data_IF_434603196274
#
_entry.id   IF_434603196274
#
_cell.length_a   1.000
_cell.length_b   1.000
_cell.length_c   1.000
_cell.angle_alpha   90.00
_cell.angle_beta   90.00
_cell.angle_gamma   90.00
#
_symmetry.space_group_name_H-M   'P 1'
#
loop_
_entity.id
_entity.type
_entity.pdbx_description
1 polymer ?
#
# COMPACT_ATOMS: atom_id res chain seq x y z
N UNK A 1 -57.73 5.94 -7.78
CA UNK A 1 -56.65 6.31 -6.45
C UNK A 1 -55.29 4.99 -7.19
N UNK A 2 -54.81 5.37 -8.10
CA UNK A 2 -54.15 4.78 -8.91
C UNK A 2 -52.60 4.39 -7.79
N UNK A 3 -52.35 3.50 -7.23
CA UNK A 3 -51.10 2.36 -6.78
C UNK A 3 -50.02 2.89 -7.84
N UNK A 4 -49.15 3.78 -7.86
CA UNK A 4 -47.79 3.55 -8.91
C UNK A 4 -46.59 2.55 -8.28
N UNK A 5 -46.75 1.61 -8.04
CA UNK A 5 -45.54 0.72 -7.79
C UNK A 5 -44.34 0.81 -8.31
N UNK A 6 -43.60 1.88 -7.22
CA UNK A 6 -42.22 1.95 -7.65
C UNK A 6 -41.37 0.87 -7.64
N UNK A 7 -41.41 -0.55 -9.07
CA UNK A 7 -40.08 -0.79 -9.24
C UNK A 7 -38.76 -0.34 -8.71
N UNK A 8 -37.63 -1.08 -8.01
CA UNK A 8 -37.02 -0.87 -7.62
C UNK A 8 -36.03 -1.29 -9.28
N UNK A 9 -35.87 -0.03 -9.84
CA UNK A 9 -34.99 -0.06 -10.62
C UNK A 9 -33.90 -1.06 -10.25
N UNK A 10 -33.10 -2.50 -11.48
CA UNK A 10 -32.22 -3.03 -10.84
C UNK A 10 -31.08 -2.02 -10.68
N UNK A 11 -30.41 -1.74 -9.83
CA UNK A 11 -28.90 -1.09 -9.39
C UNK A 11 -28.22 -2.11 -10.19
N UNK A 12 -27.54 -2.12 -10.94
CA UNK A 12 -26.33 -3.00 -11.53
C UNK A 12 -25.44 -2.44 -10.35
N UNK A 13 -24.84 -3.09 -9.50
CA UNK A 13 -23.95 -2.96 -8.33
C UNK A 13 -22.34 -3.27 -9.40
N UNK A 14 -22.16 -2.43 -9.88
CA UNK A 14 -20.40 -3.03 -10.48
C UNK A 14 -19.92 -3.68 -9.61
N UNK A 15 -19.48 -4.37 -10.33
CA UNK A 15 -18.46 -5.45 -9.51
C UNK A 15 -16.66 -5.26 -8.65
N UNK A 16 -16.52 -5.74 -8.08
CA UNK A 16 -15.05 -5.16 -7.49
C UNK A 16 -13.69 -6.56 -7.80
N UNK A 17 -12.88 -6.37 -8.32
CA UNK A 17 -11.83 -7.06 -8.33
C UNK A 17 -11.18 -6.55 -7.34
N UNK A 18 -10.48 -7.19 -6.22
CA UNK A 18 -9.46 -7.30 -5.03
C UNK A 18 -7.69 -8.00 -5.17
N UNK A 19 -7.30 -7.06 -5.78
CA UNK A 19 -5.49 -7.59 -5.93
C UNK A 19 -5.07 -7.08 -4.48
N UNK A 20 -4.27 -8.58 -4.31
CA UNK A 20 -3.77 -8.69 -3.12
C UNK A 20 -2.26 -9.32 -3.43
N UNK A 21 -1.15 -9.08 -3.05
CA UNK A 21 0.34 -9.55 -3.15
C UNK A 21 0.71 -10.17 -1.74
N UNK A 22 0.94 -11.37 -2.11
CA UNK A 22 1.58 -12.22 -1.03
C UNK A 22 2.67 -12.97 -1.11
N UNK A 23 3.26 -13.47 -0.30
CA UNK A 23 4.89 -14.44 -0.17
C UNK A 23 4.72 -14.89 1.38
N UNK A 24 4.72 -15.96 1.47
CA UNK A 24 4.51 -16.80 2.68
C UNK A 24 3.95 -16.07 3.92
N UNK A 25 2.57 -16.50 3.56
CA UNK A 25 1.63 -15.47 4.70
C UNK A 25 0.74 -16.50 5.12
N UNK A 26 0.47 -17.70 4.62
CA UNK A 26 -0.55 -18.91 5.02
C UNK A 26 -1.54 -18.62 6.41
N UNK A 27 -0.51 -18.00 7.40
CA UNK A 27 -1.43 -17.42 8.60
C UNK A 27 -2.30 -16.03 8.42
N UNK A 28 -2.32 -15.64 7.23
CA UNK A 28 -2.99 -14.53 7.24
C UNK A 28 -3.97 -13.98 6.22
N UNK A 29 -3.82 -15.30 4.90
CA UNK A 29 -4.48 -15.54 3.70
C UNK A 29 -6.40 -15.50 4.42
N UNK A 30 -6.51 -16.49 4.77
CA UNK A 30 -7.92 -16.96 5.33
C UNK A 30 -8.66 -15.03 6.15
N UNK A 31 -7.69 -14.66 7.05
CA UNK A 31 -8.34 -13.67 7.26
C UNK A 31 -8.22 -12.18 6.32
N UNK A 32 -7.35 -12.32 5.59
CA UNK A 32 -7.59 -10.73 4.67
C UNK A 32 -8.63 -11.76 3.55
N UNK A 33 -9.25 -12.69 3.05
CA UNK A 33 -9.65 -13.07 2.34
C UNK A 33 -11.51 -12.79 3.15
N UNK A 34 -11.78 -12.87 4.14
CA UNK A 34 -12.77 -12.56 5.28
C UNK A 34 -12.90 -11.22 5.08
N UNK A 35 -12.09 -10.58 5.20
CA UNK A 35 -11.98 -8.85 5.40
C UNK A 35 -12.35 -8.48 3.92
N UNK A 36 -12.04 -9.19 2.96
CA UNK A 36 -12.70 -8.95 1.53
C UNK A 36 -13.74 -9.09 0.96
N UNK A 37 -14.63 -10.10 1.89
CA UNK A 37 -15.52 -11.12 1.26
C UNK A 37 -16.59 -10.27 0.27
N UNK A 38 -16.87 -9.18 0.76
CA UNK A 38 -17.76 -8.22 -0.11
C UNK A 38 -17.35 -8.12 -1.57
N UNK A 39 -16.16 -8.51 -2.06
CA UNK A 39 -16.10 -8.06 -3.61
C UNK A 39 -16.05 -9.47 -4.08
N UNK A 40 -16.29 -9.45 -5.36
CA UNK A 40 -16.54 -10.32 -6.13
C UNK A 40 -15.86 -11.18 -7.01
N UNK A 41 -14.76 -10.56 -6.88
CA UNK A 41 -13.14 -11.37 -7.19
C UNK A 41 -11.84 -11.45 -6.29
N UNK A 42 -11.23 -12.04 -5.61
CA UNK A 42 -9.99 -11.90 -5.24
C UNK A 42 -9.10 -13.24 -5.82
N UNK A 43 -7.80 -11.98 -6.21
CA UNK A 43 -6.86 -12.35 -6.79
C UNK A 43 -5.73 -11.94 -6.04
N UNK A 44 -4.81 -13.46 -5.56
CA UNK A 44 -3.33 -13.19 -5.50
C UNK A 44 -2.64 -12.87 -5.96
N UNK A 45 -1.54 -12.01 -6.19
CA UNK A 45 -0.43 -12.16 -6.89
C UNK A 45 0.84 -12.91 -6.31
N UNK A 46 1.18 -13.72 -6.02
CA UNK A 46 2.25 -14.76 -5.32
C UNK A 46 3.49 -14.55 -5.68
N UNK A 47 4.35 -14.30 -4.74
CA UNK A 47 5.76 -13.95 -5.09
C UNK A 47 6.60 -15.28 -5.22
N UNK A 48 5.83 -16.44 -5.13
CA UNK A 48 6.76 -17.56 -4.80
C UNK A 48 6.68 -18.32 -4.07
N UNK A 49 6.05 -18.15 -3.32
CA UNK A 49 5.52 -18.89 -1.71
C UNK A 49 6.06 -19.89 -1.82
N UNK A 50 6.61 -20.71 -0.75
CA UNK A 50 6.93 -21.94 -0.24
C UNK A 50 6.30 -22.96 1.04
N UNK A 51 5.64 -22.48 1.38
CA UNK A 51 4.21 -22.18 2.53
C UNK A 51 2.78 -22.71 1.85
N UNK A 52 1.92 -22.99 2.88
CA UNK A 52 0.76 -23.41 2.34
C UNK A 52 -0.61 -22.46 2.06
N UNK A 53 0.35 -20.60 1.69
CA UNK A 53 -0.05 -19.48 1.18
C UNK A 53 -1.00 -20.08 -0.02
N UNK A 54 -0.56 -20.37 -1.11
CA UNK A 54 -1.02 -20.50 -2.71
C UNK A 54 -2.47 -22.01 -2.63
N UNK A 55 -2.11 -22.92 -1.33
CA UNK A 55 -2.99 -23.72 -1.24
C UNK A 55 -4.41 -23.23 -0.60
N UNK A 56 -4.17 -22.81 0.35
CA UNK A 56 -4.63 -21.79 1.35
C UNK A 56 -6.37 -20.79 0.26
N UNK A 57 -5.30 -20.02 -0.18
CA UNK A 57 -5.54 -19.17 -1.07
C UNK A 57 -7.12 -19.75 -2.25
N UNK A 58 -6.37 -20.60 -2.98
CA UNK A 58 -6.80 -21.62 -4.04
C UNK A 58 -8.35 -22.46 -3.43
N UNK A 59 -7.97 -22.97 -2.01
CA UNK A 59 -9.16 -23.90 -1.41
C UNK A 59 -10.49 -22.81 -1.21
N UNK A 60 -9.65 -21.74 -0.49
CA UNK A 60 -10.82 -20.36 -0.29
C UNK A 60 -11.26 -19.68 -1.24
N UNK A 61 -11.31 -20.18 -2.85
CA UNK A 61 -12.41 -19.48 -4.03
C UNK A 61 -11.07 -18.38 -4.67
N UNK A 62 -9.92 -17.96 -4.28
CA UNK A 62 -9.55 -17.03 -4.29
C UNK A 62 -8.64 -17.22 -5.92
N UNK A 63 -8.25 -16.83 -6.80
CA UNK A 63 -7.35 -16.71 -8.10
C UNK A 63 -6.35 -16.42 -7.30
N UNK A 64 -4.85 -17.33 -7.58
CA UNK A 64 -3.55 -17.10 -7.48
C UNK A 64 -2.91 -16.96 -9.05
N UNK A 65 -2.32 -16.03 -8.77
CA UNK A 65 -1.11 -15.62 -10.44
C UNK A 65 0.14 -15.71 -9.85
N UNK A 66 1.06 -16.64 -9.77
CA UNK A 66 2.69 -16.94 -9.31
C UNK A 66 3.32 -15.54 -10.71
N UNK A 67 4.43 -15.36 -10.35
CA UNK A 67 4.72 -14.32 -11.02
C UNK A 67 6.18 -14.56 -10.94
N UNK A 68 6.99 -14.40 -12.38
CA UNK A 68 8.58 -14.88 -12.17
C UNK A 68 9.34 -13.27 -11.85
N UNK A 69 8.81 -12.30 -11.97
CA UNK A 69 9.16 -10.73 -12.06
C UNK A 69 9.65 -10.34 -10.43
N UNK A 70 10.47 -9.84 -10.34
CA UNK A 70 11.05 -8.78 -9.30
C UNK A 70 10.26 -7.53 -9.55
N UNK A 71 9.60 -7.04 -10.55
CA UNK A 71 9.06 -5.37 -10.71
C UNK A 71 7.46 -5.67 -10.17
N UNK A 72 7.70 -5.56 -9.30
CA UNK A 72 6.06 -4.94 -8.65
C UNK A 72 5.11 -4.37 -9.17
N UNK A 73 5.17 -3.34 -10.06
CA UNK A 73 4.51 -2.96 -10.71
C UNK A 73 4.22 -3.68 -11.97
N UNK A 74 5.45 -4.33 -12.59
CA UNK A 74 4.85 -5.33 -13.65
C UNK A 74 4.33 -6.45 -13.43
N UNK A 75 4.17 -6.97 -12.01
CA UNK A 75 3.51 -8.18 -11.54
C UNK A 75 1.99 -7.41 -11.44
N UNK A 76 1.64 -6.14 -10.82
CA UNK A 76 0.51 -5.34 -10.75
C UNK A 76 -0.18 -5.46 -11.99
N UNK A 77 0.22 -4.87 -12.97
CA UNK A 77 -0.24 -4.81 -14.31
C UNK A 77 -0.92 -5.88 -14.59
N UNK A 78 -0.23 -7.23 -14.71
CA UNK A 78 -0.42 -8.34 -15.26
C UNK A 78 -1.86 -8.59 -14.24
N UNK A 79 -1.83 -8.42 -13.49
CA UNK A 79 -2.92 -9.24 -12.76
C UNK A 79 -4.33 -7.73 -12.65
N UNK A 80 -4.01 -6.62 -12.67
CA UNK A 80 -5.03 -5.74 -13.05
C UNK A 80 -5.80 -6.24 -14.30
N UNK A 81 -4.85 -6.48 -15.34
CA UNK A 81 -5.75 -6.99 -17.09
C UNK A 81 -6.10 -8.44 -16.56
N UNK A 82 -5.39 -9.03 -16.22
CA UNK A 82 -5.93 -10.74 -15.87
C UNK A 82 -7.50 -10.58 -14.77
N UNK A 83 -7.85 -9.54 -14.22
CA UNK A 83 -9.32 -9.05 -13.40
C UNK A 83 -10.56 -9.17 -14.28
N UNK A 84 -11.76 -10.23 -13.60
CA UNK A 84 -12.78 -9.87 -14.50
C UNK A 84 -13.65 -8.57 -14.63
N UNK A 85 -13.66 -7.83 -13.42
CA UNK A 85 -14.57 -7.06 -13.50
C UNK A 85 -13.64 -5.82 -13.49
N UNK A 86 -14.40 -4.60 -13.74
CA UNK A 86 -13.45 -3.15 -14.17
C UNK A 86 -12.96 -2.42 -13.07
N UNK A 87 -13.72 -2.75 -12.23
CA UNK A 87 -13.26 -2.03 -10.79
C UNK A 87 -12.29 -3.10 -9.96
N UNK A 88 -11.13 -2.52 -9.61
CA UNK A 88 -9.62 -2.71 -9.35
C UNK A 88 -9.67 -1.59 -7.73
N UNK A 89 -9.64 -3.00 -6.81
CA UNK A 89 -8.91 -2.32 -5.60
C UNK A 89 -8.00 -2.96 -4.90
N UNK A 90 -6.87 -2.29 -4.98
CA UNK A 90 -5.26 -2.61 -4.32
C UNK A 90 -5.34 -2.51 -2.82
N UNK A 91 -5.21 -3.73 -2.20
CA UNK A 91 -5.32 -3.99 -0.71
C UNK A 91 -3.78 -4.95 -0.36
N UNK A 92 -3.34 -4.55 0.44
CA UNK A 92 -2.02 -5.78 1.08
C UNK A 92 -2.91 -6.43 2.32
N UNK A 93 -2.39 -7.24 2.47
CA UNK A 93 -2.37 -8.61 3.29
C UNK A 93 -2.65 -7.91 4.90
N UNK A 94 -1.63 -6.90 5.41
CA UNK A 94 -1.47 -6.33 6.62
C UNK A 94 -2.58 -5.19 7.24
N UNK A 95 -3.57 -5.09 5.75
CA UNK A 95 -4.56 -4.10 6.12
C UNK A 95 -5.94 -4.23 5.76
N UNK A 96 -6.84 -3.90 6.74
CA UNK A 96 -7.84 -3.93 6.98
C UNK A 96 -9.25 -2.88 7.01
N UNK A 97 -10.52 -3.28 6.25
CA UNK A 97 -11.60 -2.18 5.97
C UNK A 97 -12.52 -2.15 7.26
N UNK A 98 -12.58 -1.41 7.62
CA UNK A 98 -13.79 -1.01 8.45
C UNK A 98 -15.19 -1.05 7.88
N UNK A 99 -16.16 -1.33 8.71
CA UNK A 99 -17.89 -1.45 8.00
C UNK A 99 -18.02 0.13 6.92
N UNK A 100 -17.38 0.89 7.92
CA UNK A 100 -17.46 2.19 7.09
C UNK A 100 -17.14 2.72 5.89
N UNK A 101 -15.60 1.99 6.01
CA UNK A 101 -14.76 2.26 4.64
C UNK A 101 -15.46 1.17 3.87
N UNK A 102 -16.04 -0.20 3.67
CA UNK A 102 -16.61 -1.36 2.85
C UNK A 102 -17.83 -0.50 2.22
N UNK A 103 -18.54 0.55 3.12
CA UNK A 103 -19.94 0.91 2.53
C UNK A 103 -19.49 2.30 1.39
N UNK A 104 -18.56 2.81 2.05
CA UNK A 104 -17.73 4.41 1.27
C UNK A 104 -17.68 3.38 -0.35
N UNK A 105 -16.52 2.73 -0.38
CA UNK A 105 -16.28 1.92 -1.56
C UNK A 105 -17.69 1.35 -2.20
N UNK A 106 -18.41 0.73 -1.58
CA UNK A 106 -19.44 0.84 -2.43
C UNK A 106 -20.31 1.47 -2.89
N UNK A 107 -20.37 2.50 -1.98
CA UNK A 107 -21.01 3.66 -2.57
C UNK A 107 -20.46 4.44 -3.80
N UNK A 108 -19.06 4.57 -3.67
CA UNK A 108 -18.43 5.43 -4.51
C UNK A 108 -18.60 4.30 -6.12
N UNK A 109 -18.05 3.24 -5.97
CA UNK A 109 -18.12 1.88 -6.99
C UNK A 109 -19.52 1.90 -7.72
N UNK A 110 -21.07 2.40 -6.94
CA UNK A 110 -22.29 2.38 -7.74
C UNK A 110 -22.58 3.44 -8.51
N UNK A 111 -21.57 4.65 -8.35
CA UNK A 111 -22.06 6.12 -8.66
C UNK A 111 -20.83 6.48 -9.65
N UNK A 112 -21.30 5.92 -10.85
CA UNK A 112 -20.60 5.46 -12.06
C UNK A 112 -20.24 7.03 -12.79
N UNK A 113 -21.09 8.23 -12.18
CA UNK A 113 -20.85 9.30 -13.05
C UNK A 113 -19.70 9.65 -13.40
N UNK A 114 -18.49 9.65 -13.19
CA UNK A 114 -17.13 10.30 -13.06
C UNK A 114 -16.09 9.41 -13.25
N UNK A 115 -15.14 10.00 -13.88
CA UNK A 115 -13.39 9.10 -14.23
C UNK A 115 -12.69 9.13 -13.07
N UNK A 116 -13.02 8.46 -11.87
CA UNK A 116 -13.03 8.97 -10.50
C UNK A 116 -11.74 7.50 -10.06
N UNK A 117 -10.50 8.20 -9.83
CA UNK A 117 -9.34 6.90 -9.34
C UNK A 117 -9.39 8.10 -7.46
N UNK A 118 -9.38 6.62 -6.79
CA UNK A 118 -9.68 7.17 -5.39
C UNK A 118 -8.26 6.82 -5.04
N UNK A 119 -7.42 8.05 -3.72
CA UNK A 119 -6.55 7.62 -2.50
C UNK A 119 -7.36 7.15 -1.47
N UNK A 120 -6.38 6.18 -0.81
CA UNK A 120 -6.83 6.12 0.77
C UNK A 120 -5.66 6.93 1.88
N UNK A 121 -6.13 6.92 2.95
CA UNK A 121 -5.22 7.50 3.63
C UNK A 121 -4.84 6.09 4.60
N UNK A 122 -3.86 5.52 5.15
CA UNK A 122 -3.50 4.83 5.89
C UNK A 122 -3.28 5.49 7.29
N UNK A 123 -3.79 4.57 8.40
CA UNK A 123 -3.95 4.67 9.84
C UNK A 123 -2.91 3.38 10.31
N UNK A 124 -1.71 4.29 10.42
CA UNK A 124 -0.35 2.77 11.14
C UNK A 124 -0.75 2.13 12.32
N UNK A 125 -0.87 0.93 12.36
CA UNK A 125 -0.86 0.32 13.68
C UNK A 125 0.72 -0.22 14.80
N UNK A 126 1.22 0.56 15.10
CA UNK A 126 2.70 0.16 15.68
C UNK A 126 2.38 -0.82 17.12
N UNK A 127 3.09 -2.05 16.79
CA UNK A 127 2.57 -2.97 17.95
C UNK A 127 1.18 -2.37 18.53
N UNK A 128 0.15 -2.73 17.98
CA UNK A 128 -1.24 -2.49 18.71
C UNK A 128 -1.64 -1.13 18.69
N UNK A 129 -0.61 -0.38 18.65
CA UNK A 129 -0.95 0.84 19.05
C UNK A 129 -0.88 2.02 18.27
N UNK A 130 -2.11 2.75 17.54
CA UNK A 130 -2.52 3.13 16.67
C UNK A 130 -1.50 4.45 16.98
N UNK A 131 -0.84 4.85 15.28
CA UNK A 131 -0.09 6.38 15.61
C UNK A 131 -0.64 7.54 14.71
N UNK A 132 -0.91 8.36 15.22
CA UNK A 132 -1.55 9.72 14.73
C UNK A 132 -1.07 10.69 13.84
N UNK A 133 0.59 10.64 14.46
CA UNK A 133 1.31 11.54 13.82
C UNK A 133 2.54 11.22 13.29
N UNK A 134 3.50 12.04 12.63
CA UNK A 134 4.46 11.36 12.59
C UNK A 134 4.18 11.62 10.52
N UNK A 135 5.81 10.88 9.76
CA UNK A 135 5.46 10.58 8.54
C UNK A 135 4.22 9.69 7.89
N UNK A 136 3.57 8.78 9.18
CA UNK A 136 2.61 7.74 7.88
C UNK A 136 0.72 8.08 8.00
N UNK A 137 0.71 9.59 8.69
CA UNK A 137 -0.43 10.00 8.97
C UNK A 137 -1.19 10.47 7.35
N UNK A 138 0.18 11.11 6.77
CA UNK A 138 -0.69 11.77 5.72
C UNK A 138 -0.09 11.36 4.33
N UNK A 139 0.57 10.03 4.42
CA UNK A 139 0.83 9.02 3.33
C UNK A 139 -0.69 8.67 2.92
N UNK A 140 -0.61 9.56 1.70
CA UNK A 140 -1.69 8.42 0.78
C UNK A 140 -1.35 7.88 -0.54
N UNK A 141 -2.02 6.39 -1.14
CA UNK A 141 -2.24 5.91 -2.54
C UNK A 141 -3.06 5.60 -3.13
N UNK A 142 -2.84 5.13 -4.45
CA UNK A 142 -3.76 4.57 -4.85
C UNK A 142 -4.27 3.56 -4.55
N UNK A 143 -5.64 3.54 -4.41
CA UNK A 143 -6.61 2.16 -3.63
C UNK A 143 -7.35 1.84 -4.89
N UNK A 144 -8.73 2.47 -5.45
CA UNK A 144 -9.67 1.99 -6.16
C UNK A 144 -9.91 2.81 -7.13
N UNK A 145 -9.85 2.26 -8.40
CA UNK A 145 -10.16 2.25 -9.80
C UNK A 145 -10.67 1.99 -10.69
N UNK A 146 -11.11 2.55 -11.84
CA UNK A 146 -11.65 1.63 -12.89
C UNK A 146 -10.47 1.45 -14.25
N UNK A 147 -9.98 0.20 -14.31
CA UNK A 147 -8.78 -0.15 -14.77
C UNK A 147 -8.82 0.07 -16.65
N UNK A 148 -10.21 0.40 -17.01
CA UNK A 148 -10.45 0.50 -18.51
C UNK A 148 -10.07 2.14 -18.68
N UNK A 149 -9.92 2.81 -17.47
CA UNK A 149 -9.86 4.27 -17.54
C UNK A 149 -8.49 4.69 -17.23
N UNK A 150 -7.54 3.91 -16.02
CA UNK A 150 -6.70 3.95 -15.57
C UNK A 150 -5.71 3.19 -15.46
N UNK A 151 -4.67 3.33 -16.24
CA UNK A 151 -3.29 2.47 -16.65
C UNK A 151 -2.35 2.67 -15.09
N UNK A 152 -2.28 1.67 -14.35
CA UNK A 152 -1.53 1.46 -13.17
C UNK A 152 0.28 1.68 -13.75
N UNK A 153 0.81 3.05 -13.39
CA UNK A 153 2.62 3.12 -14.04
C UNK A 153 3.24 3.06 -12.71
N UNK A 154 2.79 2.38 -11.52
CA UNK A 154 3.48 2.26 -10.35
C UNK A 154 4.35 4.00 -9.47
N UNK A 155 4.50 4.85 -10.22
CA UNK A 155 4.88 6.05 -9.92
C UNK A 155 3.99 7.09 -10.08
N UNK A 156 3.73 7.58 -8.49
CA UNK A 156 2.56 8.21 -8.28
C UNK A 156 3.25 9.88 -8.84
N UNK A 157 4.82 9.81 -8.97
CA UNK A 157 5.06 10.85 -10.30
C UNK A 157 5.06 11.01 -11.35
N UNK A 158 4.90 10.13 -12.08
CA UNK A 158 5.10 10.12 -13.54
C UNK A 158 3.56 9.88 -13.56
N UNK A 159 2.95 11.41 -13.61
CA UNK A 159 1.18 12.06 -13.84
C UNK A 159 1.16 12.00 -15.66
N UNK A 160 1.68 11.22 -16.24
CA UNK A 160 1.21 11.54 -17.75
C UNK A 160 -0.47 11.13 -17.96
N UNK A 161 -1.06 10.29 -17.37
CA UNK A 161 -2.41 9.85 -17.36
C UNK A 161 -2.74 10.50 -16.27
N UNK A 162 -2.62 10.89 -15.22
CA UNK A 162 -3.19 11.04 -14.18
C UNK A 162 -3.65 12.29 -14.39
N UNK A 163 -3.65 13.25 -15.07
CA UNK A 163 -4.11 14.49 -15.40
C UNK A 163 -5.93 14.92 -15.77
N UNK A 164 -5.94 13.53 -16.29
CA UNK A 164 -7.22 13.29 -17.07
C UNK A 164 -8.51 13.29 -15.79
N UNK A 165 -7.78 13.05 -14.46
CA UNK A 165 -8.56 11.93 -13.62
C UNK A 165 -8.92 12.97 -12.68
N UNK A 166 -10.23 13.04 -12.22
CA UNK A 166 -10.56 13.70 -11.00
C UNK A 166 -10.51 12.52 -9.84
N UNK A 167 -9.10 12.99 -9.19
CA UNK A 167 -8.67 12.61 -7.89
C UNK A 167 -9.48 12.62 -6.67
N UNK A 168 -10.05 11.84 -5.95
CA UNK A 168 -10.65 11.70 -4.93
C UNK A 168 -9.89 11.26 -3.27
N UNK A 169 -9.85 11.75 -2.55
CA UNK A 169 -9.53 10.92 -1.71
C UNK A 169 -10.68 10.43 -0.43
N UNK A 170 -10.63 9.03 -0.14
CA UNK A 170 -11.41 8.29 0.56
C UNK A 170 -11.13 9.22 1.76
N UNK A 171 -13.05 9.08 2.63
CA UNK A 171 -12.93 9.71 3.88
C UNK A 171 -12.72 8.94 4.80
N UNK A 172 -13.04 7.87 5.09
CA UNK A 172 -12.37 6.57 5.94
C UNK A 172 -11.07 6.19 5.42
N UNK A 173 -10.74 5.74 6.16
CA UNK A 173 -8.98 5.24 6.42
C UNK A 173 -8.75 3.96 6.51
N UNK A 174 -8.02 3.44 5.82
CA UNK A 174 -7.37 1.48 6.13
C UNK A 174 -6.51 1.72 7.32
N UNK A 175 -6.89 0.34 7.95
CA UNK A 175 -6.24 0.40 9.15
C UNK A 175 -5.37 -0.32 8.47
N UNK A 176 -4.09 -0.44 9.07
CA UNK A 176 -2.60 -0.80 8.53
C UNK A 176 -1.70 -1.66 9.65
N UNK A 177 -1.39 -3.04 9.71
CA UNK A 177 -0.91 -3.67 10.85
C UNK A 177 0.87 -4.28 10.32
N UNK A 178 1.22 -3.31 9.48
CA UNK A 178 2.24 -3.63 8.55
C UNK A 178 3.70 -3.84 9.68
N UNK A 179 3.48 -3.71 10.53
CA UNK A 179 4.67 -4.34 11.75
C UNK A 179 4.63 -4.97 12.82
N UNK A 180 4.55 -6.78 12.22
CA UNK A 180 4.22 -7.69 13.61
C UNK A 180 5.13 -7.73 14.95
N UNK A 181 6.61 -7.25 13.83
CA UNK A 181 7.23 -7.12 15.05
C UNK A 181 8.78 -6.05 14.29
N UNK A 182 9.68 -5.76 15.49
CA UNK A 182 10.54 -5.10 15.46
C UNK A 182 11.47 -5.09 13.74
N UNK A 183 11.99 -6.38 14.01
CA UNK A 183 12.76 -7.08 13.01
C UNK A 183 11.85 -7.00 11.61
N UNK A 184 10.88 -7.69 11.19
CA UNK A 184 9.97 -7.25 10.26
C UNK A 184 10.17 -5.70 9.79
N UNK A 185 10.16 -5.05 10.52
CA UNK A 185 9.95 -3.52 10.18
C UNK A 185 11.44 -2.79 9.61
N UNK A 186 12.29 -3.33 10.80
CA UNK A 186 13.69 -2.88 10.65
C UNK A 186 14.38 -3.69 9.02
N UNK A 187 13.70 -5.07 8.49
CA UNK A 187 13.92 -5.34 7.30
C UNK A 187 13.48 -4.82 6.09
N UNK A 188 12.28 -4.39 6.63
CA UNK A 188 11.18 -3.53 5.32
C UNK A 188 12.42 -2.36 4.91
N UNK A 189 12.81 -1.54 6.22
CA UNK A 189 13.46 -0.29 6.33
C UNK A 189 14.54 -0.78 5.12
N UNK A 190 15.49 -1.73 5.94
CA UNK A 190 16.58 -1.94 5.12
C UNK A 190 16.71 -1.97 3.44
N UNK A 191 15.47 -3.04 3.15
CA UNK A 191 15.05 -2.70 1.96
C UNK A 191 15.00 -1.49 0.90
N UNK A 192 14.30 -1.19 1.71
CA UNK A 192 13.53 0.84 0.75
C UNK A 192 14.60 0.97 1.26
N UNK A 193 16.25 1.00 2.20
CA UNK A 193 17.57 2.16 2.40
C UNK A 193 17.69 1.63 1.37
N UNK A 194 18.52 0.04 1.05
CA UNK A 194 19.21 -0.15 -0.27
C UNK A 194 18.46 -0.29 -1.31
N UNK A 195 17.13 0.08 -2.16
CA UNK A 195 16.65 0.98 -3.05
C UNK A 195 17.06 2.39 -3.56
N UNK A 196 16.78 2.99 -2.19
CA UNK A 196 17.21 4.26 -2.27
C UNK A 196 18.24 5.11 -2.45
N UNK A 197 19.18 3.80 -2.17
CA UNK A 197 21.00 3.83 -2.36
C UNK A 197 21.04 3.53 -3.87
N UNK A 198 20.46 2.44 -4.28
CA UNK A 198 21.23 2.47 -6.28
C UNK A 198 20.11 3.18 -6.62
N UNK A 199 19.54 4.04 -6.47
CA UNK A 199 18.83 5.19 -7.41
C UNK A 199 19.66 6.13 -7.00
N UNK A 200 20.23 6.40 -6.27
CA UNK A 200 21.30 7.37 -5.70
C UNK A 200 22.06 7.49 -6.40
N UNK A 201 23.27 6.07 -6.29
CA UNK A 201 24.06 5.48 -6.98
C UNK A 201 23.81 5.84 -8.94
N UNK A 202 22.79 5.39 -9.20
CA UNK A 202 22.64 5.96 -10.61
C UNK A 202 22.55 6.99 -10.98
N UNK A 203 22.24 7.94 -9.94
CA UNK A 203 22.00 9.48 -11.02
C UNK A 203 23.67 10.10 -9.84
N UNK A 204 24.83 9.14 -9.69
CA UNK A 204 26.21 9.42 -9.93
C UNK A 204 26.36 10.19 -8.17
N UNK A 205 25.14 10.33 -7.00
CA UNK A 205 25.28 11.11 -5.90
C UNK A 205 26.59 10.59 -5.14
N UNK A 206 26.95 10.98 -4.72
CA UNK A 206 28.38 10.70 -4.00
C UNK A 206 28.26 11.15 -2.20
N UNK A 207 28.05 10.58 -1.01
CA UNK A 207 27.75 10.50 -0.04
C UNK A 207 28.74 11.42 0.75
N UNK A 208 28.61 12.78 1.34
CA UNK A 208 29.41 13.44 2.61
C UNK A 208 29.11 13.23 4.07
N UNK A 209 29.98 13.93 4.92
CA UNK A 209 29.38 13.92 5.83
C UNK A 209 28.54 15.14 6.58
N UNK A 210 27.66 15.54 5.99
CA UNK A 210 26.46 16.29 5.70
C UNK A 210 25.47 15.05 5.73
N UNK A 211 25.47 14.11 4.81
CA UNK A 211 24.31 13.05 4.51
C UNK A 211 24.46 11.71 5.73
N UNK A 212 25.76 11.54 6.48
CA UNK A 212 25.84 10.65 7.67
C UNK A 212 25.39 11.44 8.99
N UNK A 213 25.69 12.71 8.96
CA UNK A 213 25.79 13.39 10.11
C UNK A 213 23.74 14.07 10.45
N UNK A 214 24.18 14.78 9.45
CA UNK A 214 22.95 16.28 9.85
C UNK A 214 21.85 15.71 8.86
N UNK A 215 21.47 15.05 7.94
CA UNK A 215 20.23 14.42 7.59
C UNK A 215 19.78 13.15 8.15
N UNK A 216 19.76 12.37 8.93
CA UNK A 216 19.41 11.51 9.71
C UNK A 216 19.02 12.24 10.96
N UNK A 217 19.80 13.35 11.46
CA UNK A 217 19.43 14.42 12.50
C UNK A 217 17.97 15.18 12.12
N UNK A 218 18.21 15.78 11.48
CA UNK A 218 16.94 16.26 10.59
C UNK A 218 15.97 15.50 10.47
N UNK A 219 16.13 14.30 9.87
CA UNK A 219 15.15 13.57 9.71
C UNK A 219 14.48 13.43 11.21
N UNK A 220 15.05 12.63 12.09
CA UNK A 220 14.21 12.71 13.61
C UNK A 220 13.70 14.36 14.32
N UNK A 221 14.80 15.01 13.83
CA UNK A 221 13.80 16.68 14.26
C UNK A 221 12.60 16.55 13.45
N UNK A 222 12.68 16.87 11.59
CA UNK A 222 11.10 16.50 11.48
C UNK A 222 10.01 16.13 12.08
N UNK A 223 10.36 14.03 11.75
CA UNK A 223 9.45 13.25 12.56
C UNK A 223 9.25 13.29 13.94
N UNK A 224 9.83 13.83 14.75
CA UNK A 224 9.77 13.50 16.02
C UNK A 224 8.66 15.36 16.68
N UNK A 225 9.38 16.16 16.33
CA UNK A 225 9.27 17.47 17.11
C UNK A 225 8.40 17.95 15.62
N UNK A 226 8.34 17.82 14.59
CA UNK A 226 7.57 19.33 13.60
C UNK A 226 6.48 18.37 13.09
N UNK A 227 6.77 16.92 12.63
CA UNK A 227 5.21 16.13 12.51
C UNK A 227 4.82 15.77 13.84
N UNK A 228 4.91 16.10 15.13
CA UNK A 228 4.02 15.86 16.66
C UNK A 228 4.08 14.09 16.68
N UNK A 229 5.41 13.94 16.59
CA UNK A 229 5.62 12.34 16.65
C UNK A 229 5.72 12.14 18.25
N UNK A 230 6.28 13.12 19.10
CA UNK A 230 6.01 13.18 20.72
C UNK A 230 5.04 12.74 21.36
N UNK A 231 3.94 13.29 19.80
CA UNK A 231 2.08 12.91 20.47
C UNK A 231 2.11 11.80 20.55
N UNK A 232 2.67 10.98 20.17
CA UNK A 232 2.32 9.44 20.25
C UNK A 232 3.45 8.50 21.19
N UNK A 233 3.67 9.15 21.99
CA UNK A 233 4.39 8.58 23.05
C UNK A 233 5.86 7.83 22.54
N UNK A 234 6.50 6.77 23.31
CA UNK A 234 7.36 6.04 22.93
C UNK A 234 7.29 5.11 21.76
N UNK A 235 6.22 4.93 21.45
CA UNK A 235 6.88 4.30 19.71
C UNK A 235 6.52 5.56 18.80
N UNK A 236 6.36 6.39 19.45
CA UNK A 236 6.14 8.26 18.14
C UNK A 236 8.03 8.24 18.12
N UNK A 237 8.41 8.39 19.39
CA UNK A 237 10.10 8.52 19.31
C UNK A 237 10.40 7.12 18.45
N UNK A 238 10.46 5.83 19.21
CA UNK A 238 11.38 4.48 18.32
C UNK A 238 10.97 4.69 16.63
N UNK A 239 9.61 5.43 16.44
CA UNK A 239 9.64 5.06 14.72
C UNK A 239 10.53 6.22 14.30
N UNK A 240 10.32 7.44 14.75
CA UNK A 240 11.63 8.65 14.41
C UNK A 240 12.87 8.24 14.43
N UNK A 241 13.34 7.73 15.73
CA UNK A 241 14.40 7.59 15.46
C UNK A 241 15.48 6.14 14.37
N UNK A 242 14.42 5.19 14.46
CA UNK A 242 14.41 4.19 13.27
C UNK A 242 14.13 4.27 11.76
N UNK A 243 13.52 5.29 11.55
CA UNK A 243 13.85 6.02 10.31
C UNK A 243 14.79 7.12 9.65
N UNK A 244 15.21 7.51 10.82
CA UNK A 244 16.61 8.42 10.87
C UNK A 244 17.37 7.54 10.73
N UNK A 245 18.01 6.78 11.70
CA UNK A 245 18.93 5.43 11.36
C UNK A 245 18.77 4.91 9.36
N UNK A 246 17.29 4.40 9.72
CA UNK A 246 17.13 4.05 7.93
C UNK A 246 17.56 4.94 6.51
N UNK A 247 17.83 6.61 7.50
CA UNK A 247 18.41 7.21 6.39
C UNK A 247 19.90 7.39 6.54
N UNK A 248 20.73 7.18 7.48
CA UNK A 248 21.68 7.08 7.73
C UNK A 248 22.50 5.26 7.18
N UNK A 249 21.69 5.02 7.08
CA UNK A 249 21.45 3.34 6.60
C UNK A 249 22.04 3.56 5.00
N UNK A 250 20.90 4.47 3.97
CA UNK A 250 21.18 4.79 3.05
C UNK A 250 22.22 4.86 2.13
N UNK A 251 22.78 6.13 3.36
CA UNK A 251 23.74 6.90 2.45
C UNK A 251 25.23 5.92 2.79
N UNK A 252 24.95 5.18 3.70
CA UNK A 252 26.03 4.00 4.09
C UNK A 252 26.13 3.42 3.17
N UNK A 253 25.45 2.42 2.36
CA UNK A 253 25.11 1.48 1.31
C UNK A 253 25.71 2.51 0.15
N UNK A 254 25.02 3.31 0.20
CA UNK A 254 25.57 4.23 -0.71
C UNK A 254 27.20 4.79 -1.23
N UNK A 255 28.04 4.65 -0.27
CA UNK A 255 29.63 4.91 -0.17
C UNK A 255 30.10 3.96 -0.24
N UNK A 256 29.33 2.67 0.52
CA UNK A 256 30.14 1.26 0.37
C UNK A 256 29.53 0.45 -1.34
N UNK A 257 28.97 0.91 -1.67
CA UNK A 257 28.61 0.52 -3.08
C UNK A 257 29.28 1.10 -3.96
N UNK A 258 30.29 2.89 -3.92
CA UNK A 258 30.57 3.80 -4.64
C UNK A 258 32.36 2.77 -4.47
N UNK A 259 32.59 2.28 -3.32
CA UNK A 259 34.01 2.10 -2.83
C UNK A 259 34.45 0.49 -3.22
N UNK A 260 33.14 0.04 -3.72
CA UNK A 260 33.38 -1.79 -4.07
C UNK A 260 33.81 -2.28 -2.66
N UNK A 261 32.58 -1.78 -1.37
CA UNK A 261 32.94 -2.93 -0.55
C UNK A 261 31.79 -3.68 -0.29
N UNK A 262 31.05 -3.59 -0.93
CA UNK A 262 29.50 -4.72 -0.94
C UNK A 262 29.37 -5.67 -2.61
#
# INVERSE_FOLDING_TARGET
>A
MHKIDFMPQNVIVPKISVLTFCFNEENNIKKHIENVSFADEIIFMDGESTDQTVAIAKELGATVIKQNTTDKIQQQNIAINQAKNDWILLLNLDEYLSPELKNEILTKVSDHKNNELYYIKQTLFFFKKKIKHGEFNNKKRIFLFDKKRYSYSGDEKRKSNISFFKSNVLKNRIDSYSYKSFDEYNYKLSLLSKKEALELYDKNMKPNFYHFLLKPFFNFINQYFIKFGFLDGKEGYILAYINSFAVLKRYLILWLTHNKME
#
